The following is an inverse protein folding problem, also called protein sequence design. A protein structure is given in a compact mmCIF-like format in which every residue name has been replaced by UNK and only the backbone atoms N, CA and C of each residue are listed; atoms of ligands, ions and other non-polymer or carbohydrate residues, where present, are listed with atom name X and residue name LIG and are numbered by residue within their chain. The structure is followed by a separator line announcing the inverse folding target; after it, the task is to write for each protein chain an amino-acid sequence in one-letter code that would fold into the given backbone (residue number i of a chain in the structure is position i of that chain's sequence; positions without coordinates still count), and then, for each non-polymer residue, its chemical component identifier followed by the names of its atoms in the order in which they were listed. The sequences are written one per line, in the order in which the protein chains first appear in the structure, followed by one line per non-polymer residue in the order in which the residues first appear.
data_IF_256005994761
#
_entry.id   IF_256005994761
#
_cell.length_a   1.000
_cell.length_b   1.000
_cell.length_c   1.000
_cell.angle_alpha   90.00
_cell.angle_beta   90.00
_cell.angle_gamma   90.00
#
_symmetry.space_group_name_H-M   'P 1'
#
loop_
_entity.id
_entity.type
_entity.pdbx_description
1 polymer ?
#
# COMPACT_ATOMS: atom_id res chain seq x y z
N UNK A 1 14.57 -4.73 8.15
CA UNK A 1 13.98 -3.63 8.74
C UNK A 1 13.37 -2.87 8.00
N UNK A 2 12.06 -2.43 8.33
CA UNK A 2 11.15 -1.63 7.25
C UNK A 2 10.67 -0.45 8.73
N UNK A 3 11.69 1.29 8.74
CA UNK A 3 11.08 1.59 10.36
C UNK A 3 9.63 2.03 10.17
N UNK A 4 8.72 2.36 9.61
CA UNK A 4 7.34 2.68 8.94
C UNK A 4 6.56 1.71 7.96
N UNK A 5 5.11 1.86 8.35
CA UNK A 5 3.97 1.26 7.48
C UNK A 5 4.67 -0.05 6.92
N UNK A 6 5.50 -1.12 8.48
CA UNK A 6 5.92 -2.90 7.88
C UNK A 6 4.53 -3.16 8.11
N UNK A 7 4.78 -4.28 7.22
CA UNK A 7 3.66 -5.26 7.33
C UNK A 7 2.83 -5.38 8.85
N UNK A 8 1.89 -5.46 9.26
CA UNK A 8 1.33 -5.52 10.09
C UNK A 8 1.24 -4.70 11.49
N UNK A 9 2.01 -3.40 11.22
CA UNK A 9 2.08 -1.97 12.11
C UNK A 9 0.47 -1.98 12.20
N UNK A 10 -0.12 -1.24 13.21
CA UNK A 10 -1.06 -1.23 13.75
C UNK A 10 -1.06 0.43 13.70
N UNK A 11 -2.56 0.70 13.22
CA UNK A 11 -2.52 2.25 12.52
C UNK A 11 -3.96 2.81 12.87
N UNK A 12 -3.78 4.17 13.35
CA UNK A 12 -4.80 5.01 13.55
C UNK A 12 -5.24 5.14 15.14
N UNK A 13 -6.74 5.77 15.58
CA UNK A 13 -6.74 5.95 16.45
C UNK A 13 -6.96 4.95 17.77
N UNK A 14 -7.33 3.90 16.99
CA UNK A 14 -8.04 2.65 17.22
C UNK A 14 -9.90 2.31 18.21
N UNK A 15 -10.44 3.92 17.47
CA UNK A 15 -11.27 3.82 17.56
C UNK A 15 -12.33 3.46 16.03
N UNK A 16 -13.19 2.80 15.86
CA UNK A 16 -13.96 2.12 14.79
C UNK A 16 -13.40 0.83 14.60
N UNK A 17 -14.06 0.12 13.23
CA UNK A 17 -14.05 -1.01 13.04
C UNK A 17 -12.50 -1.54 12.54
N UNK A 18 -12.03 -2.88 12.74
CA UNK A 18 -11.04 -2.99 12.41
C UNK A 18 -11.21 -3.40 10.79
N UNK A 19 -9.92 -2.67 10.02
CA UNK A 19 -9.68 -3.28 8.62
C UNK A 19 -8.58 -3.00 7.85
N UNK A 20 -8.40 -3.93 7.24
CA UNK A 20 -7.00 -3.94 6.38
C UNK A 20 -6.47 -2.79 5.50
N UNK A 21 -5.07 -2.11 6.01
CA UNK A 21 -4.69 -1.30 4.79
C UNK A 21 -3.25 -1.80 4.30
N UNK A 22 -3.51 -1.49 2.83
CA UNK A 22 -2.94 -1.50 1.69
C UNK A 22 -2.27 0.14 1.04
N UNK A 23 -0.83 0.69 1.35
CA UNK A 23 -0.41 2.04 1.40
C UNK A 23 0.87 1.51 0.42
N UNK A 24 1.15 2.75 -0.47
CA UNK A 24 1.95 2.72 -1.15
C UNK A 24 2.00 4.48 -1.32
N UNK A 25 2.94 4.89 -0.33
CA UNK A 25 3.28 6.33 -0.41
C UNK A 25 3.58 7.37 -1.60
N UNK A 26 4.59 6.34 -2.45
CA UNK A 26 5.14 7.34 -3.97
C UNK A 26 5.05 5.64 -4.37
N UNK A 27 4.00 5.43 -5.79
CA UNK A 27 3.94 4.77 -6.81
C UNK A 27 4.60 5.77 -7.64
N UNK A 28 5.96 5.05 -8.09
CA UNK A 28 7.00 5.53 -9.09
C UNK A 28 7.73 6.77 -8.60
N UNK A 29 8.80 6.31 -7.52
CA UNK A 29 9.31 6.80 -6.60
C UNK A 29 10.27 8.21 -8.04
N UNK A 30 11.14 7.26 -8.81
CA UNK A 30 11.83 7.65 -9.91
C UNK A 30 11.40 8.93 -10.59
N UNK A 31 9.92 8.54 -10.73
CA UNK A 31 9.43 9.56 -11.89
C UNK A 31 9.18 10.61 -10.76
N UNK A 32 8.76 10.85 -9.99
CA UNK A 32 8.57 12.00 -8.67
C UNK A 32 9.70 13.09 -8.45
N UNK A 33 11.75 11.77 -8.46
CA UNK A 33 12.25 12.34 -8.59
C UNK A 33 13.16 12.84 -9.47
N UNK A 34 12.75 13.01 -10.60
CA UNK A 34 12.82 13.39 -11.57
C UNK A 34 11.64 14.36 -12.97
N UNK A 35 10.79 14.83 -12.40
CA UNK A 35 9.94 15.94 -12.29
C UNK A 35 8.72 15.00 -13.45
N UNK A 36 8.83 13.81 -13.54
CA UNK A 36 7.83 12.97 -14.73
C UNK A 36 6.30 12.57 -14.40
N UNK A 37 5.46 12.34 -15.08
CA UNK A 37 4.24 12.37 -15.02
C UNK A 37 4.07 11.07 -14.17
N UNK A 38 2.73 10.63 -14.10
CA UNK A 38 2.36 9.30 -13.39
C UNK A 38 2.45 8.83 -12.43
N UNK A 39 3.17 9.57 -11.54
CA UNK A 39 3.56 9.40 -9.88
C UNK A 39 1.88 9.34 -9.02
N UNK A 40 1.74 8.54 -8.09
CA UNK A 40 0.48 8.22 -6.93
C UNK A 40 1.29 8.33 -5.75
N UNK A 41 0.30 8.93 -4.95
CA UNK A 41 -0.05 8.24 -3.30
C UNK A 41 -1.13 7.40 -3.62
N UNK A 42 -0.89 6.65 -2.94
CA UNK A 42 -2.22 5.20 -3.23
C UNK A 42 -1.86 4.57 -1.52
N UNK A 43 -3.72 4.47 -0.94
CA UNK A 43 -3.77 3.93 -0.04
C UNK A 43 -5.11 3.36 -0.29
N UNK A 44 -5.32 2.33 0.14
CA UNK A 44 -7.05 1.53 -0.08
C UNK A 44 -6.95 0.81 1.50
N UNK A 45 -8.38 0.70 1.39
CA UNK A 45 -9.10 0.04 2.73
C UNK A 45 -9.76 -0.91 2.34
N UNK A 46 -10.27 -2.00 3.18
CA UNK A 46 -10.89 -3.07 2.71
C UNK A 46 -11.41 -3.85 4.59
N UNK A 47 -12.30 -4.52 4.72
CA UNK A 47 -12.95 -5.17 6.11
C UNK A 47 -11.77 -6.28 6.18
N UNK A 48 -11.35 -6.26 7.87
CA UNK A 48 -9.93 -7.17 7.98
C UNK A 48 -9.93 -8.68 7.19
N UNK A 49 -8.79 -9.03 6.78
CA UNK A 49 -8.76 -10.29 5.69
C UNK A 49 -9.47 -10.41 4.66
N UNK A 50 -9.51 -9.41 3.79
CA UNK A 50 -9.92 -9.08 2.55
C UNK A 50 -9.06 -9.06 1.83
N UNK A 51 -7.77 -8.23 2.58
CA UNK A 51 -6.39 -8.02 1.10
C UNK A 51 -5.85 -9.53 0.89
N UNK A 52 -5.27 -9.63 -0.13
CA UNK A 52 -4.29 -10.88 -0.28
C UNK A 52 -3.07 -10.50 0.08
N UNK A 53 -2.98 -11.26 1.08
CA UNK A 53 -1.42 -11.16 1.63
C UNK A 53 -0.34 -11.85 0.90
N UNK A 54 0.35 -11.21 0.20
CA UNK A 54 0.93 -11.11 -0.98
C UNK A 54 2.79 -11.39 -0.48
N UNK A 55 3.61 -11.88 -0.84
CA UNK A 55 4.89 -11.42 -0.18
C UNK A 55 5.84 -10.42 -1.55
N UNK A 56 6.51 -9.93 -1.12
CA UNK A 56 7.04 -9.44 -2.40
C UNK A 56 7.62 -9.63 -3.29
N UNK A 57 7.21 -10.10 -4.41
CA UNK A 57 7.43 -10.30 -5.75
C UNK A 57 6.64 -10.09 -6.86
N UNK A 58 7.21 -10.34 -8.00
CA UNK A 58 6.50 -10.53 -9.48
C UNK A 58 5.08 -11.47 -9.76
N UNK A 59 3.87 -10.94 -9.76
CA UNK A 59 2.87 -10.76 -10.35
C UNK A 59 2.56 -10.61 -11.73
N UNK A 60 2.32 -11.83 -12.38
CA UNK A 60 2.07 -11.46 -13.91
C UNK A 60 -0.06 -11.27 -14.19
N UNK A 61 -0.43 -9.81 -14.38
CA UNK A 61 -1.41 -9.14 -14.05
C UNK A 61 -1.87 -9.30 -15.67
N UNK A 62 -3.41 -9.63 -15.57
CA UNK A 62 -3.87 -9.04 -17.03
C UNK A 62 -5.22 -8.10 -16.43
N UNK A 63 -5.59 -7.02 -16.58
CA UNK A 63 -6.78 -6.11 -16.24
C UNK A 63 -7.40 -5.49 -16.96
N UNK A 64 -8.80 -5.53 -17.53
CA UNK A 64 -9.57 -5.33 -18.44
C UNK A 64 -10.59 -4.15 -17.94
#
# INVERSE_FOLDING_TARGET
MRPMLWIGEEVGKGDGPEVDIAVDPIEGTRMVAMGQSNALAVMAFAPRDSLLHAPDMYMKKLVV
#
